data_IF_806369904392
#
_entry.id   IF_806369904392
#
_cell.length_a   1.000
_cell.length_b   1.000
_cell.length_c   1.000
_cell.angle_alpha   90.00
_cell.angle_beta   90.00
_cell.angle_gamma   90.00
#
_symmetry.space_group_name_H-M   'P 1'
#
loop_
_entity.id
_entity.type
_entity.pdbx_description
1 polymer ?
#
# COMPACT_ATOMS: atom_id res chain seq x y z
N UNK A 1 12.63 -5.73 18.50
CA UNK A 1 12.08 -6.56 19.33
C UNK A 1 11.01 -6.88 19.71
N UNK A 2 10.47 -5.48 19.49
CA UNK A 2 8.90 -4.90 19.90
C UNK A 2 7.82 -4.51 19.02
N UNK A 3 8.37 -4.43 17.13
CA UNK A 3 7.71 -4.89 15.93
C UNK A 3 7.50 -6.08 15.58
N UNK A 4 8.33 -7.00 16.36
CA UNK A 4 8.28 -8.35 16.02
C UNK A 4 7.13 -9.04 16.90
N UNK A 5 6.70 -8.82 17.73
CA UNK A 5 5.41 -9.22 18.45
C UNK A 5 4.15 -9.41 17.90
N UNK A 6 4.23 -8.34 17.29
CA UNK A 6 2.72 -7.61 17.15
C UNK A 6 1.86 -9.11 16.38
N UNK A 7 2.75 -9.42 15.49
CA UNK A 7 2.15 -10.76 14.32
C UNK A 7 1.69 -12.23 15.39
N UNK A 8 2.84 -12.21 16.03
CA UNK A 8 2.66 -13.40 17.25
C UNK A 8 1.18 -13.44 17.85
N UNK A 9 1.10 -12.26 18.65
CA UNK A 9 0.27 -11.51 19.24
C UNK A 9 -1.07 -11.47 18.53
N UNK A 10 -1.42 -11.42 17.17
CA UNK A 10 -2.21 -11.27 16.40
C UNK A 10 -2.69 -12.61 16.47
N UNK A 11 -1.82 -13.12 15.73
CA UNK A 11 -2.17 -14.79 15.49
C UNK A 11 -2.81 -15.55 16.49
N UNK A 12 -3.18 -15.26 18.05
CA UNK A 12 -3.44 -15.75 18.83
C UNK A 12 -4.97 -15.58 18.70
N UNK A 13 -5.56 -14.29 18.04
CA UNK A 13 -6.97 -14.02 17.58
C UNK A 13 -7.49 -14.46 16.31
N UNK A 14 -6.20 -14.43 15.00
CA UNK A 14 -6.90 -13.98 13.76
C UNK A 14 -5.99 -15.11 12.90
N UNK A 15 -5.79 -16.26 13.32
CA UNK A 15 -5.08 -17.45 12.60
C UNK A 15 -5.12 -17.21 11.31
N UNK A 16 -3.83 -17.52 10.46
CA UNK A 16 -3.52 -17.65 9.01
C UNK A 16 -3.64 -16.34 8.30
N UNK A 17 -3.08 -15.32 9.08
CA UNK A 17 -2.71 -13.87 8.18
C UNK A 17 -1.46 -14.07 7.55
N UNK A 18 -0.52 -15.26 8.07
CA UNK A 18 0.62 -15.66 7.07
C UNK A 18 0.30 -16.26 5.65
N UNK A 19 -0.42 -16.95 5.40
CA UNK A 19 -1.52 -17.26 4.29
C UNK A 19 -1.60 -16.18 2.95
N UNK A 20 -1.00 -15.17 3.55
CA UNK A 20 -1.81 -13.88 2.16
C UNK A 20 -1.07 -12.63 2.53
N UNK A 21 -1.54 -11.61 2.22
CA UNK A 21 -0.75 -9.98 1.93
C UNK A 21 -1.18 -9.01 3.41
N UNK A 22 -0.65 -8.12 3.66
CA UNK A 22 -1.35 -6.95 4.34
C UNK A 22 -0.88 -5.34 3.52
N UNK A 23 -2.52 -4.86 3.14
CA UNK A 23 -2.29 -3.99 2.52
C UNK A 23 -1.98 -2.73 3.42
N UNK A 24 -0.93 -2.11 3.94
CA UNK A 24 -0.85 -1.16 4.74
C UNK A 24 -0.29 0.16 3.42
N UNK A 25 -1.02 1.05 4.02
CA UNK A 25 -0.69 2.73 3.30
C UNK A 25 0.64 3.33 4.22
N UNK A 26 1.55 3.05 3.97
CA UNK A 26 2.65 3.55 4.52
C UNK A 26 3.55 4.79 3.96
N UNK A 27 3.69 5.58 4.57
CA UNK A 27 4.31 6.85 3.97
C UNK A 27 5.93 7.33 5.00
N UNK A 28 6.44 8.02 4.47
CA UNK A 28 7.75 8.72 4.40
C UNK A 28 7.54 10.23 4.64
N UNK A 29 7.81 11.12 5.28
CA UNK A 29 7.69 12.20 5.28
C UNK A 29 9.17 13.18 5.31
N UNK A 30 9.09 14.68 4.82
CA UNK A 30 10.28 15.18 4.60
C UNK A 30 11.12 15.19 5.96
N UNK A 31 12.66 15.52 5.73
CA UNK A 31 13.40 15.11 6.48
C UNK A 31 14.39 16.38 6.39
N UNK A 32 14.94 17.01 7.66
CA UNK A 32 15.99 18.30 7.82
C UNK A 32 17.10 17.22 8.57
N UNK A 33 17.96 18.86 8.27
CA UNK A 33 19.40 18.23 8.98
C UNK A 33 19.42 19.77 10.30
N UNK A 34 20.19 19.10 11.43
CA UNK A 34 20.49 19.95 12.20
C UNK A 34 21.40 20.96 11.86
N UNK A 35 22.10 22.04 12.33
CA UNK A 35 23.43 22.37 12.15
C UNK A 35 24.69 22.04 12.44
N UNK A 36 24.52 20.71 13.52
CA UNK A 36 25.53 20.06 13.46
C UNK A 36 25.69 18.84 12.84
N UNK A 37 24.57 18.78 11.58
CA UNK A 37 24.57 17.78 10.61
C UNK A 37 23.88 16.65 10.60
N UNK A 38 23.42 16.37 11.95
CA UNK A 38 22.83 15.53 12.45
C UNK A 38 20.54 15.26 11.59
N UNK A 39 20.66 14.01 11.13
CA UNK A 39 18.95 13.90 10.87
C UNK A 39 17.67 14.21 11.53
N UNK A 40 17.14 14.88 11.07
CA UNK A 40 15.59 15.21 12.12
C UNK A 40 14.67 14.83 11.33
N UNK A 41 13.91 13.95 11.47
CA UNK A 41 12.82 13.31 10.49
C UNK A 41 11.90 12.61 11.96
N UNK A 42 10.64 12.42 11.36
CA UNK A 42 9.79 11.50 12.19
C UNK A 42 9.78 10.15 12.15
N UNK A 43 9.95 9.44 13.59
CA UNK A 43 10.26 8.14 14.15
C UNK A 43 10.22 7.31 12.74
N UNK A 44 9.23 7.17 12.41
CA UNK A 44 8.47 6.11 11.17
C UNK A 44 9.13 6.44 9.77
N UNK A 45 9.50 7.85 9.38
CA UNK A 45 10.23 8.22 8.49
C UNK A 45 11.87 7.69 8.17
N UNK A 46 12.52 7.25 9.81
CA UNK A 46 13.72 7.02 10.29
C UNK A 46 13.27 5.24 10.06
N UNK A 47 12.34 4.86 10.39
CA UNK A 47 12.42 3.28 10.56
C UNK A 47 12.05 2.93 8.94
N UNK A 48 11.21 3.17 8.31
CA UNK A 48 11.33 3.20 7.01
C UNK A 48 12.39 3.11 6.06
N UNK A 49 13.41 4.15 6.46
CA UNK A 49 14.20 4.27 5.53
C UNK A 49 15.95 3.35 6.54
N UNK A 50 15.57 2.51 7.68
CA UNK A 50 16.75 2.14 7.92
C UNK A 50 16.78 0.36 7.43
N UNK A 51 17.58 -0.15 7.57
CA UNK A 51 17.63 -1.77 7.34
C UNK A 51 16.98 -2.23 7.78
N UNK A 52 16.80 -2.44 9.02
CA UNK A 52 15.33 -2.99 9.86
C UNK A 52 14.12 -3.15 8.92
N UNK A 53 13.92 -2.21 8.19
CA UNK A 53 12.38 -2.41 7.49
C UNK A 53 12.80 -2.69 5.70
N UNK A 54 13.96 -1.88 5.10
CA UNK A 54 14.37 -2.25 3.30
C UNK A 54 15.01 -3.67 3.35
N UNK A 55 15.83 -4.36 4.60
CA UNK A 55 16.27 -5.59 4.39
C UNK A 55 15.84 -6.37 5.16
N UNK A 56 14.62 -6.13 5.78
CA UNK A 56 13.84 -7.37 6.49
C UNK A 56 13.88 -8.77 6.30
N UNK A 57 14.09 -9.61 6.75
CA UNK A 57 14.43 -11.09 6.07
C UNK A 57 13.16 -11.27 6.06
N UNK A 58 12.89 -12.33 5.06
CA UNK A 58 11.66 -12.84 4.42
C UNK A 58 10.67 -13.75 6.05
N UNK A 59 9.72 -12.58 6.34
CA UNK A 59 8.52 -13.15 7.27
C UNK A 59 7.14 -13.00 6.72
N UNK A 60 6.75 -14.28 6.62
CA UNK A 60 5.23 -14.02 6.38
C UNK A 60 4.24 -13.14 6.58
N UNK A 61 4.51 -12.68 7.82
CA UNK A 61 3.17 -11.76 8.35
C UNK A 61 4.17 -10.11 8.18
N UNK A 62 4.89 -10.02 7.34
CA UNK A 62 5.73 -8.40 6.79
C UNK A 62 5.68 -9.25 5.51
N UNK A 63 4.66 -9.78 4.75
CA UNK A 63 4.47 -9.40 3.03
C UNK A 63 3.31 -8.25 2.54
N UNK A 64 3.86 -7.28 2.43
CA UNK A 64 2.84 -6.45 1.88
C UNK A 64 3.03 -6.34 0.69
N UNK A 65 1.39 -5.91 0.58
CA UNK A 65 1.18 -5.09 -1.10
C UNK A 65 2.21 -4.51 -1.81
N UNK A 66 2.45 -3.25 -0.69
CA UNK A 66 3.21 -1.87 -1.24
C UNK A 66 5.03 -2.52 -1.59
N UNK A 67 5.45 -2.07 -2.70
CA UNK A 67 6.89 -1.96 -2.53
C UNK A 67 7.46 -1.30 -1.98
N UNK A 68 8.95 -1.49 -1.19
CA UNK A 68 9.90 -0.71 -0.12
C UNK A 68 9.72 0.67 -1.42
N UNK A 69 9.85 0.75 -2.38
CA UNK A 69 9.87 2.06 -3.38
C UNK A 69 8.81 2.85 -3.35
N UNK A 70 7.55 2.06 -3.26
CA UNK A 70 6.46 3.21 -3.46
C UNK A 70 6.32 3.22 -2.03
N UNK A 71 6.66 2.81 -0.85
CA UNK A 71 6.74 3.30 0.51
C UNK A 71 7.56 4.55 0.60
N UNK A 72 8.63 4.53 0.18
CA UNK A 72 9.89 5.24 0.32
C UNK A 72 10.15 6.55 -0.94
N UNK A 73 8.95 6.64 -1.79
CA UNK A 73 9.03 7.57 -2.47
C UNK A 73 8.61 8.70 -2.32
N UNK A 74 9.19 10.07 -1.80
CA UNK A 74 9.38 11.83 -1.13
C UNK A 74 7.90 12.31 -1.77
N UNK A 75 7.50 11.93 -3.13
CA UNK A 75 5.98 12.21 -3.83
C UNK A 75 5.16 11.67 -3.15
N UNK A 76 3.93 12.28 -2.08
CA UNK A 76 3.25 11.68 -1.06
C UNK A 76 1.91 11.47 -2.68
N UNK A 77 1.54 11.81 -3.85
CA UNK A 77 1.12 11.28 -4.32
C UNK A 77 1.44 10.04 -4.94
N UNK A 78 2.53 9.80 -5.73
CA UNK A 78 3.58 8.98 -6.25
C UNK A 78 3.13 7.89 -5.41
N UNK A 79 3.12 8.11 -4.10
CA UNK A 79 3.32 7.05 -3.07
C UNK A 79 2.09 6.69 -3.14
N UNK A 80 0.94 7.04 -2.81
CA UNK A 80 -0.27 6.85 -2.42
C UNK A 80 -1.11 6.50 -3.79
N UNK A 81 -0.53 6.54 -4.84
CA UNK A 81 -1.11 6.04 -6.08
C UNK A 81 -0.44 4.49 -6.53
N UNK A 82 0.70 4.53 -6.43
CA UNK A 82 0.94 3.38 -6.50
C UNK A 82 0.67 2.50 -5.53
N UNK A 83 1.07 2.96 -4.16
CA UNK A 83 0.79 1.80 -3.07
C UNK A 83 -0.76 1.18 -3.60
N UNK A 84 -2.12 2.05 -3.37
CA UNK A 84 -2.92 1.88 -4.41
C UNK A 84 -3.20 1.12 -5.17
N UNK A 85 -2.70 1.12 -6.21
CA UNK A 85 -2.57 0.28 -7.46
C UNK A 85 -2.07 -1.27 -7.25
N UNK A 86 -1.01 -1.01 -6.67
CA UNK A 86 -0.53 -2.69 -5.82
C UNK A 86 -1.47 -3.28 -5.16
N UNK A 87 -2.58 -2.64 -4.06
CA UNK A 87 -3.28 -3.06 -3.45
C UNK A 87 -4.55 -3.60 -4.12
N UNK A 88 -4.84 -3.06 -5.85
CA UNK A 88 -5.62 -3.83 -6.11
C UNK A 88 -5.55 -4.70 -7.23
N UNK A 89 -4.39 -4.29 -7.65
CA UNK A 89 -3.41 -5.88 -8.37
C UNK A 89 -3.67 -6.94 -7.74
N UNK A 90 -2.81 -6.82 -6.14
CA UNK A 90 -2.84 -8.02 -5.21
C UNK A 90 -4.29 -8.42 -4.64
N UNK A 91 -5.35 -7.66 -4.92
CA UNK A 91 -6.66 -7.97 -3.90
C UNK A 91 -7.55 -9.22 -3.57
N UNK A 92 -6.61 -9.94 -4.16
CA UNK A 92 -7.62 -11.70 -3.73
C UNK A 92 -6.49 -11.85 -2.45
N UNK A 93 -5.42 -11.37 -2.39
CA UNK A 93 -4.56 -12.21 -1.29
C UNK A 93 -4.44 -11.30 0.03
N UNK A 94 -5.15 -10.29 -0.36
CA UNK A 94 -5.40 -8.89 0.98
C UNK A 94 -6.21 -9.71 2.26
N UNK A 95 -5.55 -9.66 3.20
CA UNK A 95 -6.03 -10.79 4.57
C UNK A 95 -6.39 -9.40 5.50
N UNK A 96 -5.74 -8.30 5.18
CA UNK A 96 -5.69 -7.37 6.39
C UNK A 96 -5.46 -6.29 5.63
N UNK A 97 -6.02 -4.57 5.90
CA UNK A 97 -5.77 -3.30 5.27
C UNK A 97 -5.59 -2.91 6.63
N UNK A 98 -4.74 -1.35 6.15
CA UNK A 98 -4.58 -0.30 7.47
C UNK A 98 -3.77 0.37 7.16
N UNK A 99 -3.32 1.55 7.82
CA UNK A 99 -2.28 2.27 7.88
C UNK A 99 -1.98 2.68 9.53
N UNK A 100 -1.23 3.53 9.73
CA UNK A 100 -0.29 3.99 11.14
C UNK A 100 -1.29 5.32 12.14
N UNK A 101 -2.63 5.60 11.52
CA UNK A 101 -3.32 5.81 11.77
C UNK A 101 -4.87 5.90 11.25
N UNK A 102 -5.62 6.05 11.82
CA UNK A 102 -7.17 5.80 10.92
C UNK A 102 -7.14 7.08 9.80
N UNK A 103 -6.99 8.36 10.45
CA UNK A 103 -6.79 9.30 9.52
C UNK A 103 -6.41 9.06 8.07
N UNK A 104 -5.08 8.51 8.23
CA UNK A 104 -4.30 7.51 6.99
C UNK A 104 -4.72 7.05 6.18
N UNK A 105 -5.87 5.77 6.81
CA UNK A 105 -6.36 5.23 5.89
C UNK A 105 -7.57 5.26 5.26
N UNK A 106 -8.58 6.23 5.92
CA UNK A 106 -9.91 7.04 5.71
C UNK A 106 -8.98 8.48 4.24
N UNK A 107 -7.89 8.83 3.96
CA UNK A 107 -7.49 9.55 3.13
C UNK A 107 -6.81 8.51 1.95
N UNK A 108 -6.64 7.14 2.02
CA UNK A 108 -6.10 6.12 1.02
C UNK A 108 -7.58 5.86 0.71
N UNK A 109 -8.51 5.34 1.23
CA UNK A 109 -10.30 5.67 0.33
C UNK A 109 -10.58 6.34 -0.01
N UNK A 110 -10.51 7.99 0.41
CA UNK A 110 -10.80 8.86 -0.44
C UNK A 110 -10.38 9.15 -1.51
N UNK A 111 -8.52 8.77 -1.68
CA UNK A 111 -7.69 8.58 -2.52
C UNK A 111 -8.59 7.91 -3.97
N UNK A 112 -8.81 6.65 -3.43
CA UNK A 112 -9.56 5.77 -4.33
C UNK A 112 -10.88 6.23 -5.19
N UNK A 113 -11.44 7.01 -4.48
CA UNK A 113 -12.75 7.40 -4.17
C UNK A 113 -12.77 8.70 -5.92
N UNK A 114 -11.45 9.03 -5.57
CA UNK A 114 -11.33 10.40 -6.61
C UNK A 114 -10.90 9.82 -7.70
N UNK A 115 -9.84 8.76 -8.00
CA UNK A 115 -8.68 8.53 -8.74
C UNK A 115 -8.89 6.78 -9.46
N UNK A 116 -10.76 6.34 -8.67
CA UNK A 116 -10.52 4.61 -9.59
C UNK A 116 -10.49 4.84 -11.38
N UNK A 117 -11.06 6.01 -11.54
CA UNK A 117 -10.77 5.27 -13.04
C UNK A 117 -9.50 5.53 -13.45
N UNK A 118 -8.64 6.17 -13.18
CA UNK A 118 -7.35 6.10 -13.90
C UNK A 118 -6.89 5.43 -13.51
N UNK A 119 -7.02 4.68 -11.78
CA UNK A 119 -6.18 3.00 -11.49
C UNK A 119 -6.69 1.95 -11.90
N UNK A 120 -8.04 2.37 -12.67
CA UNK A 120 -8.68 1.24 -13.78
C UNK A 120 -8.29 0.97 -14.70
N UNK A 121 -7.75 2.27 -15.67
CA UNK A 121 -7.27 2.34 -17.07
C UNK A 121 -5.47 2.00 -17.35
N UNK A 122 -5.10 2.12 -15.67
CA UNK A 122 -3.29 1.35 -15.69
C UNK A 122 -3.36 0.15 -15.38
N UNK A 123 -4.67 -0.70 -14.53
CA UNK A 123 -4.86 -2.00 -14.38
C UNK A 123 -5.22 -2.82 -15.83
N UNK A 124 -6.21 -1.78 -16.59
CA UNK A 124 -6.38 -2.48 -17.80
C UNK A 124 -5.82 -2.64 -18.77
N UNK A 125 -4.64 -1.52 -19.00
CA UNK A 125 -3.62 -1.75 -19.79
C UNK A 125 -2.43 -2.01 -19.90
N UNK A 126 -2.39 -2.47 -18.52
CA UNK A 126 -0.84 -2.75 -17.49
C UNK A 126 0.24 -1.73 -17.83
N UNK A 127 -0.45 -0.35 -18.01
CA UNK A 127 0.81 0.88 -18.09
C UNK A 127 0.39 1.77 -17.03
N UNK A 128 1.70 1.91 -16.22
CA UNK A 128 1.52 3.19 -15.73
C UNK A 128 1.23 4.65 -15.80
N UNK A 129 0.47 5.01 -15.47
CA UNK A 129 0.43 6.56 -15.36
C UNK A 129 1.61 7.58 -15.86
N UNK A 130 1.88 8.12 -16.50
CA UNK A 130 2.86 9.01 -16.71
C UNK A 130 3.12 10.44 -15.91
N UNK A 131 1.79 10.22 -14.93
CA UNK A 131 1.97 11.04 -13.61
C UNK A 131 2.92 10.47 -12.55
N UNK A 132 3.25 9.41 -12.64
CA UNK A 132 4.27 8.55 -11.89
C UNK A 132 5.47 8.77 -12.50
N UNK A 133 6.39 9.82 -11.96
CA UNK A 133 7.47 9.90 -12.92
C UNK A 133 8.90 9.97 -12.18
N UNK A 134 8.72 9.33 -10.68
CA UNK A 134 9.70 8.32 -9.66
C UNK A 134 10.11 7.37 -10.52
N UNK A 135 11.34 7.36 -11.20
CA UNK A 135 11.97 5.84 -11.47
C UNK A 135 11.81 4.56 -10.82
N UNK A 136 12.17 4.75 -9.48
CA UNK A 136 12.47 3.83 -8.83
C UNK A 136 10.69 2.91 -8.52
N UNK A 137 10.04 3.99 -8.07
CA UNK A 137 8.33 3.72 -8.36
C UNK A 137 7.78 2.64 -8.98
N UNK A 138 8.14 3.16 -10.61
CA UNK A 138 7.83 2.90 -11.85
C UNK A 138 8.30 1.32 -12.42
N UNK A 139 9.99 1.53 -11.74
CA UNK A 139 9.98 -0.05 -11.65
C UNK A 139 9.40 -1.20 -11.16
N UNK A 140 9.18 -0.97 -9.94
CA UNK A 140 9.01 -1.92 -8.77
C UNK A 140 7.43 -1.82 -8.84
N UNK A 141 6.58 -1.14 -9.54
CA UNK A 141 5.25 -1.00 -9.96
C UNK A 141 4.91 -1.82 -11.07
N UNK A 142 6.03 -2.36 -12.17
CA UNK A 142 6.09 -2.84 -13.63
C UNK A 142 6.34 -4.10 -12.73
N UNK A 143 6.91 -4.65 -12.05
CA UNK A 143 6.88 -6.17 -11.62
C UNK A 143 5.56 -6.64 -10.88
N UNK A 144 4.86 -5.62 -10.68
CA UNK A 144 3.23 -5.93 -10.40
C UNK A 144 2.18 -5.66 -11.26
N UNK A 145 2.26 -4.61 -11.82
CA UNK A 145 1.38 -4.46 -13.19
C UNK A 145 1.13 -5.02 -14.27
N UNK A 146 0.27 -6.01 -14.17
CA UNK A 146 -0.02 -6.61 -15.79
C UNK A 146 -1.19 -5.94 -16.52
N UNK A 147 -1.53 -6.24 -17.33
CA UNK A 147 -2.80 -6.00 -18.00
C UNK A 147 -3.74 -6.94 -17.68
N UNK A 148 -5.50 -6.60 -16.80
CA UNK A 148 -6.07 -7.00 -16.53
C UNK A 148 -7.15 -6.54 -16.60
N UNK A 149 -8.11 -6.67 -18.13
CA UNK A 149 -9.10 -5.93 -17.78
C UNK A 149 -10.27 -6.47 -17.04
N UNK A 150 -10.65 -7.71 -16.53
CA UNK A 150 -11.26 -8.01 -16.09
C UNK A 150 -11.30 -7.77 -14.68
N UNK A 151 -10.49 -7.52 -13.77
CA UNK A 151 -9.66 -6.66 -12.74
C UNK A 151 -10.16 -5.28 -12.88
N UNK A 152 -9.68 -4.18 -14.05
CA UNK A 152 -10.25 -3.19 -14.11
C UNK A 152 -12.39 -3.13 -14.11
N UNK A 153 -12.33 -3.73 -14.69
CA UNK A 153 -13.78 -3.92 -14.97
C UNK A 153 -14.75 -4.00 -13.46
N UNK A 154 -14.07 -5.32 -12.76
CA UNK A 154 -14.40 -5.36 -11.51
C UNK A 154 -14.45 -4.21 -10.32
N UNK A 155 -13.18 -3.34 -10.58
CA UNK A 155 -12.86 -2.66 -9.49
C UNK A 155 -13.72 -1.37 -10.34
N UNK A 156 -13.89 -1.46 -11.46
CA UNK A 156 -15.38 0.10 -12.21
C UNK A 156 -16.41 0.11 -11.44
N UNK A 157 -17.11 -1.57 -11.80
CA UNK A 157 -18.36 -2.09 -10.86
C UNK A 157 -18.16 -1.49 -9.48
N UNK A 158 -17.49 -1.82 -8.71
CA UNK A 158 -17.44 -1.55 -7.55
C UNK A 158 -17.59 -0.11 -7.13
N UNK A 159 -16.81 0.88 -7.51
CA UNK A 159 -16.56 2.19 -7.55
C UNK A 159 -17.39 2.68 -8.39
N UNK A 160 -17.94 2.34 -8.97
CA UNK A 160 -19.24 3.66 -10.05
C UNK A 160 -20.76 3.47 -9.25
N UNK A 161 -21.41 2.61 -7.90
CA UNK A 161 -22.15 2.49 -6.85
C UNK A 161 -21.99 3.84 -6.21
N UNK A 162 -23.21 4.21 -6.70
CA UNK A 162 -23.57 5.23 -5.20
C UNK A 162 -23.47 4.99 -4.08
N UNK A 163 -23.34 3.75 -3.72
CA UNK A 163 -22.90 3.54 -2.16
C UNK A 163 -21.30 3.18 -2.31
N UNK A 164 -20.72 3.74 -0.87
CA UNK A 164 -19.24 3.30 -0.71
C UNK A 164 -18.97 2.39 0.18
N UNK A 165 -20.69 2.08 1.45
CA UNK A 165 -20.49 1.34 2.23
C UNK A 165 -20.40 0.01 1.76
N UNK A 166 -19.01 -0.48 3.05
CA UNK A 166 -18.92 -2.02 2.85
C UNK A 166 -17.34 -1.66 1.17
N UNK A 167 -17.04 -0.69 0.93
CA UNK A 167 -16.19 -0.58 -0.58
C UNK A 167 -15.02 -1.51 -0.35
N UNK A 168 -14.30 -1.57 1.56
CA UNK A 168 -13.32 -2.41 1.60
C UNK A 168 -13.52 -3.88 0.72
N UNK A 169 -14.40 -4.68 1.63
CA UNK A 169 -14.69 -5.77 1.78
C UNK A 169 -15.33 -6.31 0.02
N UNK A 170 -15.86 -5.14 -0.62
CA UNK A 170 -16.15 -5.57 -2.00
C UNK A 170 -14.93 -5.94 -2.72
N UNK A 171 -13.94 -4.83 -2.74
CA UNK A 171 -12.47 -4.67 -3.19
C UNK A 171 -11.91 -5.93 -2.37
N UNK A 172 -11.33 -5.82 -1.45
CA UNK A 172 -10.61 -6.82 -0.94
C UNK A 172 -11.23 -7.81 0.27
N UNK A 173 -12.09 -8.95 -0.78
CA UNK A 173 -13.13 -9.47 0.42
C UNK A 173 -12.53 -10.67 1.05
N UNK A 174 -11.50 -10.85 0.98
CA UNK A 174 -10.95 -11.68 2.23
C UNK A 174 -9.92 -11.08 3.29
N UNK A 175 -10.38 -9.72 3.45
CA UNK A 175 -10.00 -8.73 4.48
C UNK A 175 -10.74 -9.31 5.72
N UNK A 176 -9.65 -9.56 6.54
CA UNK A 176 -10.15 -10.02 7.63
C UNK A 176 -10.19 -8.68 9.26
N UNK A 177 -9.12 -7.91 8.90
CA UNK A 177 -9.18 -6.84 9.68
C UNK A 177 -8.61 -5.60 9.30
#
# INVERSE_FOLDING_TARGET
LLYSLLMPVMNQFVPGLDKGKGMYFLFIKSESKTPGGLPARPVLTSYYKSSHFKNRPFDPYTNYTSPNQTILCPDSYQSMYSQMLCGLCQHKDVLRVGAVFASGFIRAIKFLEKHWPELARDIRTGTLSSEITDLSVREAVGEILKPDPKLADFVESECRKTSWQGIITRLWPNTKY
#
